data_IF_251985047725
#
_entry.id   IF_251985047725
#
_cell.length_a   1.000
_cell.length_b   1.000
_cell.length_c   1.000
_cell.angle_alpha   90.00
_cell.angle_beta   90.00
_cell.angle_gamma   90.00
#
_symmetry.space_group_name_H-M   'P 1'
#
loop_
_entity.id
_entity.type
_entity.pdbx_description
1 polymer ?
#
# COMPACT_ATOMS: atom_id res chain seq x y z
N UNK A 1 -28.93 -9.33 17.66
CA UNK A 1 -28.41 -9.54 16.76
C UNK A 1 -28.29 -11.31 16.79
N UNK A 2 -28.30 -11.67 15.90
CA UNK A 2 -27.50 -13.24 15.85
C UNK A 2 -26.47 -13.43 15.35
N UNK A 3 -25.44 -14.16 15.67
CA UNK A 3 -24.24 -14.21 15.53
C UNK A 3 -23.98 -15.08 14.29
N UNK A 4 -23.46 -14.62 12.99
CA UNK A 4 -23.03 -15.59 12.12
C UNK A 4 -22.40 -16.76 12.86
N UNK A 5 -23.04 -17.93 12.51
CA UNK A 5 -21.97 -18.98 12.98
C UNK A 5 -21.03 -19.82 11.82
N UNK A 6 -21.10 -19.13 10.85
CA UNK A 6 -20.52 -19.85 9.68
C UNK A 6 -20.23 -18.60 8.51
N UNK A 7 -18.91 -18.49 8.14
CA UNK A 7 -17.95 -17.88 7.70
C UNK A 7 -17.63 -18.33 6.22
N UNK A 8 -17.72 -17.56 5.09
CA UNK A 8 -17.08 -17.53 3.79
C UNK A 8 -15.90 -17.23 3.57
N UNK A 9 -15.07 -17.84 3.56
CA UNK A 9 -12.99 -17.32 3.52
C UNK A 9 -13.50 -17.44 2.16
N UNK A 10 -12.34 -15.88 1.58
CA UNK A 10 -11.72 -15.60 0.03
C UNK A 10 -10.74 -16.12 0.13
N UNK A 11 -10.29 -16.94 -0.64
CA UNK A 11 -8.17 -17.32 -0.31
C UNK A 11 -8.03 -17.61 -1.83
N UNK A 12 -7.09 -16.56 -2.40
CA UNK A 12 -6.35 -17.30 -3.71
C UNK A 12 -7.52 -17.01 -4.43
N UNK A 13 -8.38 -16.50 -4.60
CA UNK A 13 -9.62 -16.11 -5.86
C UNK A 13 -10.59 -17.26 -5.77
N UNK A 14 -10.33 -18.04 -4.76
CA UNK A 14 -11.25 -19.30 -4.51
C UNK A 14 -11.80 -19.30 -3.13
N UNK A 15 -13.34 -19.30 -3.72
CA UNK A 15 -14.16 -19.40 -2.22
C UNK A 15 -14.60 -20.57 -1.59
N UNK A 16 -13.47 -20.32 -0.17
CA UNK A 16 -13.57 -21.88 0.18
C UNK A 16 -14.70 -21.36 1.61
N UNK A 17 -15.77 -22.46 2.21
CA UNK A 17 -16.48 -22.55 3.25
C UNK A 17 -18.10 -23.26 2.95
N UNK A 18 -19.16 -23.25 3.59
CA UNK A 18 -18.50 -22.26 5.42
C UNK A 18 -18.01 -22.70 6.31
N UNK A 19 -16.79 -22.10 6.89
CA UNK A 19 -16.26 -22.47 8.15
C UNK A 19 -16.67 -21.62 9.23
N UNK A 20 -16.29 -22.26 10.47
CA UNK A 20 -17.10 -21.88 11.79
C UNK A 20 -15.63 -20.56 11.94
N UNK A 21 -16.47 -19.97 13.43
CA UNK A 21 -15.21 -19.03 13.77
C UNK A 21 -13.80 -19.63 14.56
N UNK A 22 -14.26 -20.94 15.02
CA UNK A 22 -12.96 -21.18 15.70
C UNK A 22 -12.10 -21.76 14.60
N UNK A 23 -12.76 -22.44 13.77
CA UNK A 23 -12.15 -23.39 12.80
C UNK A 23 -10.75 -21.53 12.13
N UNK A 24 -11.68 -20.64 11.46
CA UNK A 24 -10.86 -19.77 11.30
C UNK A 24 -9.70 -19.38 12.14
N UNK A 25 -10.42 -19.14 13.24
CA UNK A 25 -8.98 -19.04 14.65
C UNK A 25 -8.35 -19.97 14.32
N UNK A 26 -8.21 -21.12 14.20
CA UNK A 26 -7.38 -22.20 14.34
C UNK A 26 -6.34 -22.03 13.27
N UNK A 27 -7.05 -22.16 12.10
CA UNK A 27 -6.31 -21.65 10.60
C UNK A 27 -5.56 -20.53 10.75
N UNK A 28 -6.13 -19.23 11.15
CA UNK A 28 -4.80 -18.33 11.77
C UNK A 28 -3.85 -18.37 12.79
N UNK A 29 -4.11 -19.70 13.59
CA UNK A 29 -3.61 -19.77 14.52
C UNK A 29 -1.73 -20.76 13.81
N UNK A 30 -2.59 -22.14 13.01
CA UNK A 30 -1.54 -22.60 12.45
C UNK A 30 -1.16 -21.87 11.22
N UNK A 31 -1.08 -20.76 10.78
CA UNK A 31 -0.48 -19.66 9.83
C UNK A 31 -1.29 -20.04 8.27
N UNK A 32 -2.38 -21.19 8.11
CA UNK A 32 -2.95 -21.48 6.83
C UNK A 32 -3.20 -20.24 6.11
N UNK A 33 -3.96 -19.27 6.96
CA UNK A 33 -4.55 -18.02 6.51
C UNK A 33 -3.96 -17.11 7.45
N UNK A 34 -3.76 -15.59 6.76
CA UNK A 34 -3.22 -14.51 7.62
C UNK A 34 -4.87 -13.15 7.65
N UNK A 35 -4.31 -12.83 9.22
CA UNK A 35 -5.22 -11.60 9.09
C UNK A 35 -5.78 -10.94 7.89
N UNK A 36 -5.00 -10.51 6.66
CA UNK A 36 -5.45 -9.63 5.66
C UNK A 36 -6.74 -10.44 4.84
N UNK A 37 -6.98 -11.65 4.99
CA UNK A 37 -7.77 -12.74 4.44
C UNK A 37 -9.68 -12.11 4.26
N UNK A 38 -9.85 -11.98 3.05
CA UNK A 38 -10.95 -11.31 3.46
C UNK A 38 -12.69 -12.64 4.21
N UNK A 39 -13.27 -12.03 4.47
CA UNK A 39 -14.49 -13.06 5.52
C UNK A 39 -15.63 -12.10 4.91
N UNK A 40 -16.75 -13.55 4.47
CA UNK A 40 -18.10 -12.62 4.25
C UNK A 40 -18.76 -12.66 5.66
N UNK A 41 -19.54 -11.66 5.62
CA UNK A 41 -19.78 -10.96 6.61
C UNK A 41 -21.80 -10.48 6.17
N UNK A 42 -22.97 -11.06 6.53
CA UNK A 42 -24.19 -10.40 5.97
C UNK A 42 -24.39 -10.00 5.10
N UNK A 43 -23.75 -10.67 3.61
CA UNK A 43 -23.43 -10.21 2.70
C UNK A 43 -22.26 -9.29 1.88
N UNK A 44 -21.41 -8.77 2.89
CA UNK A 44 -20.33 -8.00 2.84
C UNK A 44 -18.93 -8.80 2.73
N UNK A 45 -18.27 -8.29 2.26
CA UNK A 45 -16.95 -8.83 2.19
C UNK A 45 -16.04 -7.90 3.53
N UNK A 46 -15.17 -8.48 4.57
CA UNK A 46 -14.72 -8.09 5.42
C UNK A 46 -13.32 -8.37 5.54
N UNK A 47 -11.77 -7.62 6.08
CA UNK A 47 -11.20 -8.38 6.07
C UNK A 47 -11.23 -9.47 7.54
N UNK A 48 -10.48 -10.14 8.17
CA UNK A 48 -10.14 -10.75 9.31
C UNK A 48 -9.51 -10.14 10.26
N UNK A 49 -8.63 -9.30 10.02
CA UNK A 49 -8.16 -8.11 11.03
C UNK A 49 -9.43 -6.90 11.40
N UNK A 50 -10.06 -6.43 10.08
CA UNK A 50 -11.35 -5.82 10.67
C UNK A 50 -12.09 -6.33 11.41
N UNK A 51 -12.75 -7.42 10.74
CA UNK A 51 -13.51 -8.34 11.90
C UNK A 51 -13.35 -8.54 13.23
N UNK A 52 -11.69 -8.89 13.57
CA UNK A 52 -11.25 -9.17 15.02
C UNK A 52 -11.66 -7.92 15.28
N UNK A 53 -10.80 -6.52 14.93
CA UNK A 53 -11.46 -5.02 15.42
C UNK A 53 -12.32 -5.04 15.43
N UNK A 54 -13.21 -4.85 15.06
CA UNK A 54 -15.28 -4.89 14.96
C UNK A 54 -15.16 -5.20 16.13
N UNK A 55 -15.06 -7.20 16.43
CA UNK A 55 -15.41 -7.52 17.79
C UNK A 55 -14.82 -7.48 18.87
N UNK A 56 -13.81 -7.10 18.45
CA UNK A 56 -12.68 -6.87 19.60
C UNK A 56 -13.07 -4.88 19.78
N UNK A 57 -13.42 -4.22 19.65
CA UNK A 57 -14.17 -3.08 19.77
C UNK A 57 -15.47 -3.35 20.56
N UNK A 58 -16.43 -4.33 20.05
CA UNK A 58 -17.71 -4.58 20.50
C UNK A 58 -17.75 -5.32 21.67
N UNK A 59 -16.49 -5.97 22.45
CA UNK A 59 -16.01 -6.53 23.30
C UNK A 59 -15.80 -5.18 24.96
N UNK A 60 -15.65 -4.05 23.86
CA UNK A 60 -14.86 -3.03 25.21
C UNK A 60 -15.57 -1.91 25.57
N UNK A 61 -17.08 -1.98 26.00
CA UNK A 61 -17.73 -0.93 26.37
C UNK A 61 -17.80 -1.02 27.56
N UNK A 62 -16.84 -1.35 28.54
CA UNK A 62 -16.53 -1.21 30.06
C UNK A 62 -15.58 -0.64 29.95
N UNK A 63 -14.87 0.10 29.89
CA UNK A 63 -13.87 1.12 31.04
C UNK A 63 -13.81 2.38 30.01
N UNK A 64 -12.93 3.21 30.99
CA UNK A 64 -13.09 4.65 30.79
C UNK A 64 -11.67 5.15 29.62
N UNK A 65 -11.51 6.59 29.07
CA UNK A 65 -10.84 6.61 28.32
C UNK A 65 -9.29 7.34 29.00
N UNK A 66 -7.82 6.63 28.55
CA UNK A 66 -6.73 7.43 28.66
C UNK A 66 -6.17 8.01 27.34
N UNK A 67 -5.53 9.45 27.95
CA UNK A 67 -5.40 10.39 27.06
C UNK A 67 -4.43 10.03 25.76
N UNK A 68 -3.82 10.87 24.86
CA UNK A 68 -2.66 10.08 23.86
C UNK A 68 -1.44 10.62 24.88
N UNK A 69 -0.56 9.70 24.69
CA UNK A 69 1.05 9.93 25.23
C UNK A 69 1.74 10.42 24.28
N UNK A 70 2.17 11.84 23.91
CA UNK A 70 3.44 12.36 23.34
C UNK A 70 4.09 12.66 24.52
N UNK A 71 5.36 12.60 23.97
CA UNK A 71 6.88 12.66 24.70
C UNK A 71 7.52 11.76 24.76
N UNK A 72 8.58 11.47 24.53
CA UNK A 72 10.10 10.79 24.27
C UNK A 72 10.50 11.22 25.77
N UNK A 73 10.85 10.69 26.87
CA UNK A 73 11.97 11.12 27.61
C UNK A 73 12.81 10.17 28.29
N UNK A 74 14.02 10.23 27.76
CA UNK A 74 14.82 9.13 28.42
C UNK A 74 15.42 9.58 30.17
N UNK A 75 15.73 8.08 31.01
CA UNK A 75 16.05 8.33 32.31
C UNK A 75 16.40 6.89 32.49
N UNK A 76 17.64 6.86 33.03
CA UNK A 76 18.12 5.81 33.76
C UNK A 76 17.57 5.68 34.95
N UNK A 77 17.99 4.22 35.47
CA UNK A 77 18.07 3.66 36.69
C UNK A 77 18.54 2.14 36.54
N UNK A 78 19.67 2.00 37.59
CA UNK A 78 20.39 0.82 37.15
C UNK A 78 19.52 -0.89 37.45
N UNK A 79 20.06 -1.92 37.34
CA UNK A 79 19.50 -2.95 37.50
C UNK A 79 19.75 -3.42 39.12
N UNK A 80 18.63 -4.41 39.43
CA UNK A 80 18.42 -4.60 41.11
C UNK A 80 19.69 -5.60 40.95
N UNK A 81 19.66 -5.82 42.36
CA UNK A 81 20.68 -6.93 43.09
C UNK A 81 20.42 -8.24 42.97
N UNK A 82 21.59 -9.20 42.58
CA UNK A 82 21.40 -10.90 43.01
C UNK A 82 21.12 -11.12 44.16
N UNK A 83 19.69 -12.02 43.84
CA UNK A 83 19.42 -12.97 45.14
C UNK A 83 18.10 -13.25 45.64
N UNK A 84 17.16 -13.13 44.56
CA UNK A 84 15.67 -13.97 44.97
C UNK A 84 15.80 -15.08 44.21
N UNK A 85 15.00 -16.12 45.16
CA UNK A 85 14.84 -17.49 45.08
C UNK A 85 13.83 -17.62 43.63
N UNK A 86 14.11 -18.30 42.70
CA UNK A 86 13.61 -18.35 41.21
C UNK A 86 11.63 -19.43 41.84
N UNK A 87 11.22 -17.89 40.83
CA UNK A 87 10.19 -18.83 40.28
C UNK A 87 10.23 -18.14 38.60
N UNK A 88 10.72 -18.84 37.80
CA UNK A 88 10.55 -18.91 36.32
C UNK A 88 8.77 -19.37 36.00
N UNK A 89 8.50 -18.93 35.48
CA UNK A 89 7.58 -18.84 34.40
C UNK A 89 8.03 -18.14 33.26
N UNK A 90 9.12 -18.51 32.11
CA UNK A 90 8.92 -18.30 30.86
C UNK A 90 7.75 -18.35 30.01
N UNK A 91 6.53 -17.92 30.38
CA UNK A 91 4.93 -18.47 29.81
C UNK A 91 5.03 -17.44 29.03
N UNK A 92 5.90 -17.34 27.89
CA UNK A 92 5.52 -16.78 26.47
C UNK A 92 4.70 -15.34 26.42
N UNK A 93 5.40 -15.02 26.03
CA UNK A 93 5.66 -13.90 24.78
C UNK A 93 5.45 -14.19 23.41
N UNK A 94 4.27 -14.43 23.13
CA UNK A 94 4.33 -15.13 21.82
C UNK A 94 5.26 -14.57 21.03
N UNK A 95 6.52 -15.39 21.06
CA UNK A 95 7.62 -14.54 20.12
C UNK A 95 6.95 -14.26 18.87
N UNK A 96 7.27 -13.02 18.02
CA UNK A 96 6.51 -12.25 17.27
C UNK A 96 6.14 -13.60 16.07
N UNK A 97 5.04 -13.84 15.88
CA UNK A 97 4.45 -15.00 14.54
C UNK A 97 5.20 -14.29 13.05
N UNK A 98 5.97 -15.28 12.96
CA UNK A 98 7.00 -14.65 11.54
C UNK A 98 5.46 -13.75 10.83
N UNK A 99 6.16 -13.03 10.70
CA UNK A 99 5.10 -12.08 9.76
C UNK A 99 4.80 -12.65 8.61
N UNK A 100 3.40 -13.17 8.42
CA UNK A 100 3.69 -14.06 7.20
C UNK A 100 4.01 -13.20 5.83
N UNK A 101 5.32 -14.25 5.52
CA UNK A 101 5.98 -13.70 4.21
C UNK A 101 5.35 -13.16 3.39
N UNK A 102 3.88 -13.46 2.89
CA UNK A 102 3.11 -13.23 2.12
C UNK A 102 2.61 -12.29 2.37
N UNK A 103 1.70 -11.54 3.17
CA UNK A 103 1.31 -10.41 3.83
C UNK A 103 2.11 -9.18 4.02
N UNK A 104 3.55 -9.53 3.96
CA UNK A 104 4.85 -8.24 3.50
C UNK A 104 5.02 -8.20 2.23
N UNK A 105 4.97 -9.50 1.48
CA UNK A 105 4.64 -8.99 -0.10
C UNK A 105 3.71 -8.52 -0.54
N UNK A 106 2.57 -8.86 -0.43
CA UNK A 106 1.08 -7.81 -0.65
C UNK A 106 1.30 -6.63 -0.31
N UNK A 107 1.93 -6.44 1.51
CA UNK A 107 2.04 -4.91 1.59
C UNK A 107 2.53 -3.88 0.60
N UNK A 108 3.94 -4.61 0.54
CA UNK A 108 4.98 -3.88 -0.50
C UNK A 108 4.69 -4.00 -2.08
N UNK A 109 3.63 -4.24 -2.50
CA UNK A 109 3.04 -4.69 -3.95
C UNK A 109 2.00 -3.23 -3.79
N UNK A 110 1.39 -2.84 -2.54
CA UNK A 110 0.36 -1.71 -2.53
C UNK A 110 0.85 -0.52 -1.91
N UNK A 111 2.66 -0.75 -1.50
CA UNK A 111 3.08 0.43 -1.49
C UNK A 111 3.98 1.27 -2.95
N UNK A 112 4.32 -0.15 -3.07
CA UNK A 112 4.57 0.15 -4.81
C UNK A 112 3.41 0.56 -6.02
N UNK A 113 2.38 0.07 -5.53
CA UNK A 113 1.41 0.54 -6.60
C UNK A 113 1.47 2.44 -6.07
N UNK A 114 1.75 2.87 -5.08
CA UNK A 114 1.23 4.32 -4.90
C UNK A 114 2.20 4.78 -4.93
N UNK A 115 3.54 4.36 -4.49
CA UNK A 115 5.00 5.00 -4.92
C UNK A 115 4.98 5.58 -6.75
N UNK A 116 4.19 4.31 -7.61
CA UNK A 116 3.98 4.54 -8.88
C UNK A 116 2.86 5.51 -9.13
N UNK A 117 2.16 5.81 -8.33
CA UNK A 117 0.99 6.89 -8.74
C UNK A 117 1.84 8.09 -8.42
N UNK A 118 2.68 7.90 -7.44
CA UNK A 118 3.45 9.84 -7.61
C UNK A 118 4.76 9.85 -8.53
N UNK A 119 5.13 9.13 -9.19
CA UNK A 119 5.79 8.20 -10.22
C UNK A 119 5.90 8.96 -11.45
N UNK A 120 4.15 9.62 -12.12
CA UNK A 120 3.74 10.35 -13.11
C UNK A 120 4.21 11.79 -12.77
N UNK A 121 4.49 12.12 -11.74
CA UNK A 121 5.36 13.89 -12.11
C UNK A 121 6.78 13.67 -11.81
N UNK A 122 7.43 12.64 -11.78
CA UNK A 122 8.78 12.53 -11.43
C UNK A 122 9.15 12.13 -13.53
N UNK A 123 8.52 11.65 -13.92
CA UNK A 123 8.99 10.81 -15.08
C UNK A 123 9.13 11.64 -16.21
N UNK A 124 8.41 12.52 -16.70
CA UNK A 124 8.04 14.01 -17.43
C UNK A 124 9.51 14.64 -17.62
N UNK A 125 10.11 15.00 -16.77
CA UNK A 125 11.33 16.11 -16.49
C UNK A 125 12.55 15.29 -17.10
N UNK A 126 12.52 14.06 -16.20
CA UNK A 126 13.31 12.96 -16.04
C UNK A 126 13.65 12.31 -17.90
N UNK A 127 12.88 12.01 -18.72
CA UNK A 127 12.63 11.80 -19.79
C UNK A 127 12.82 13.14 -20.50
N UNK A 128 12.35 14.36 -20.36
CA UNK A 128 12.60 15.59 -21.01
C UNK A 128 14.28 16.10 -20.96
N UNK A 129 14.83 15.51 -19.80
CA UNK A 129 16.34 16.13 -19.96
C UNK A 129 17.09 15.38 -21.43
N UNK A 130 16.44 14.33 -21.75
CA UNK A 130 16.75 14.10 -23.14
C UNK A 130 17.25 15.10 -24.43
N UNK A 131 16.35 16.13 -24.08
CA UNK A 131 16.28 17.37 -25.04
C UNK A 131 17.08 17.78 -24.98
N UNK A 132 17.58 18.69 -24.04
CA UNK A 132 19.01 19.41 -24.10
C UNK A 132 19.87 18.77 -23.78
N UNK A 133 20.10 17.46 -23.60
CA UNK A 133 21.43 16.44 -24.24
C UNK A 133 21.81 16.14 -24.93
N UNK A 134 20.73 16.40 -26.12
CA UNK A 134 20.56 16.28 -27.43
C UNK A 134 21.11 17.12 -28.28
N UNK A 135 20.77 18.38 -27.76
CA UNK A 135 21.04 19.94 -28.47
C UNK A 135 22.47 19.85 -28.40
N UNK A 136 23.43 19.43 -26.81
CA UNK A 136 24.59 19.80 -26.84
C UNK A 136 25.24 18.94 -27.31
N UNK A 137 24.52 17.50 -28.30
CA UNK A 137 25.49 16.86 -29.55
C UNK A 137 25.52 17.36 -31.13
N UNK A 138 24.20 18.10 -31.40
CA UNK A 138 23.85 18.40 -32.59
C UNK A 138 23.36 19.50 -33.05
N UNK A 139 23.49 20.20 -31.95
CA UNK A 139 23.86 21.61 -31.96
C UNK A 139 22.02 22.18 -31.82
N UNK A 140 21.50 23.70 -32.16
CA UNK A 140 20.48 23.93 -31.62
C UNK A 140 19.25 23.57 -32.82
N UNK A 141 18.11 23.11 -31.93
CA UNK A 141 17.06 22.33 -32.60
C UNK A 141 16.04 23.21 -32.84
N UNK A 142 15.35 23.08 -33.77
CA UNK A 142 14.22 23.82 -34.64
C UNK A 142 13.24 24.13 -33.11
N UNK A 143 12.48 25.07 -32.86
CA UNK A 143 11.44 25.17 -31.76
C UNK A 143 10.11 24.31 -32.06
N UNK A 144 9.92 23.54 -33.42
CA UNK A 144 8.84 22.94 -33.46
C UNK A 144 9.56 21.49 -33.05
N UNK A 145 10.44 21.30 -33.16
CA UNK A 145 10.97 19.43 -33.22
C UNK A 145 11.58 19.82 -31.49
N UNK A 146 11.51 20.79 -30.97
CA UNK A 146 11.65 20.89 -29.55
C UNK A 146 10.49 20.80 -28.74
N UNK A 147 9.45 21.39 -29.27
CA UNK A 147 8.05 21.05 -28.34
C UNK A 147 7.33 19.83 -28.68
N UNK A 148 7.54 19.04 -29.77
CA UNK A 148 7.19 17.96 -30.32
C UNK A 148 7.88 16.72 -29.34
N UNK A 149 9.40 17.04 -29.35
CA UNK A 149 10.20 16.09 -28.12
C UNK A 149 9.57 16.33 -26.99
N UNK A 150 9.71 17.32 -26.25
CA UNK A 150 8.76 17.41 -24.78
C UNK A 150 6.92 16.78 -24.62
N UNK A 151 6.42 16.85 -26.02
CA UNK A 151 5.10 16.08 -25.41
C UNK A 151 5.09 14.88 -25.31
N UNK A 152 6.48 14.10 -26.69
CA UNK A 152 6.92 12.62 -26.46
C UNK A 152 7.25 12.34 -25.36
N UNK A 153 8.21 13.15 -24.52
CA UNK A 153 8.68 12.99 -23.31
C UNK A 153 7.72 12.82 -22.21
N UNK A 154 6.82 13.98 -21.87
CA UNK A 154 5.58 14.23 -21.05
C UNK A 154 4.43 12.67 -21.37
N UNK A 155 4.12 12.38 -22.55
CA UNK A 155 3.14 11.48 -22.95
C UNK A 155 3.97 10.00 -22.53
N UNK A 156 5.13 9.60 -22.33
CA UNK A 156 5.89 8.97 -22.26
C UNK A 156 5.71 8.40 -20.73
N UNK A 157 6.43 9.47 -19.94
CA UNK A 157 6.49 9.93 -18.71
C UNK A 157 5.26 9.61 -17.58
N UNK A 158 4.09 9.93 -18.34
CA UNK A 158 2.69 9.78 -17.42
C UNK A 158 2.46 8.57 -17.72
N UNK A 159 2.32 7.67 -19.19
CA UNK A 159 1.85 6.67 -19.64
C UNK A 159 2.70 5.32 -18.99
N UNK A 160 3.96 5.50 -18.83
CA UNK A 160 4.55 4.33 -18.20
C UNK A 160 4.14 3.92 -16.71
N UNK A 161 3.99 5.02 -15.61
CA UNK A 161 3.42 5.01 -14.35
C UNK A 161 2.18 4.13 -14.42
N UNK A 162 1.09 4.35 -15.39
CA UNK A 162 -0.46 4.08 -15.37
C UNK A 162 0.20 2.56 -16.20
N UNK A 163 1.18 2.08 -16.75
CA UNK A 163 1.21 0.83 -16.82
C UNK A 163 1.49 -0.31 -16.08
N UNK A 164 2.64 0.24 -15.17
CA UNK A 164 3.14 -0.27 -14.25
C UNK A 164 2.28 -0.52 -12.98
N UNK A 165 1.23 0.62 -12.75
CA UNK A 165 0.24 0.74 -11.47
C UNK A 165 -0.97 -0.84 -11.99
N UNK A 166 -1.11 -0.44 -13.23
CA UNK A 166 -1.81 -1.72 -13.44
C UNK A 166 -1.58 -3.04 -13.43
N UNK A 167 -0.17 -3.68 -13.82
CA UNK A 167 0.57 -4.60 -13.38
C UNK A 167 0.88 -5.08 -11.93
N UNK A 168 0.95 -3.83 -11.20
CA UNK A 168 1.17 -3.95 -9.92
C UNK A 168 -0.39 -4.85 -9.36
N UNK A 169 -1.56 -3.82 -9.85
CA UNK A 169 -2.77 -3.56 -9.38
C UNK A 169 -3.54 -5.09 -9.70
N UNK A 170 -2.87 -6.42 -11.04
CA UNK A 170 -3.57 -7.08 -11.63
C UNK A 170 -3.09 -8.17 -10.12
N UNK A 171 -1.58 -8.03 -9.55
CA UNK A 171 -1.29 -8.75 -8.30
C UNK A 171 -2.27 -8.78 -7.41
N UNK A 172 -2.16 -7.25 -6.63
CA UNK A 172 -3.33 -7.17 -5.55
C UNK A 172 -4.54 -7.52 -6.39
N UNK A 173 -4.83 -7.38 -7.01
CA UNK A 173 -6.43 -7.63 -7.53
C UNK A 173 -6.58 -9.79 -7.15
N UNK A 174 -5.36 -10.81 -7.40
CA UNK A 174 -5.44 -12.09 -7.26
C UNK A 174 -5.53 -12.58 -6.22
N UNK A 175 -4.72 -10.92 -5.14
CA UNK A 175 -4.66 -10.97 -3.81
C UNK A 175 -6.32 -11.34 -2.87
N UNK A 176 -7.23 -11.10 -3.50
CA UNK A 176 -8.40 -10.40 -3.10
C UNK A 176 -8.45 -8.86 -2.83
N UNK A 177 -7.76 -7.62 -2.85
CA UNK A 177 -7.61 -6.28 -3.17
C UNK A 177 -8.01 -5.65 -3.70
N UNK A 178 -9.18 -6.46 -4.61
CA UNK A 178 -9.61 -5.26 -5.81
C UNK A 178 -10.02 -4.39 -5.79
N UNK A 179 -10.83 -3.67 -4.79
CA UNK A 179 -10.91 -2.52 -4.56
C UNK A 179 -10.05 -1.81 -4.62
N UNK A 180 -8.50 -1.78 -3.53
CA UNK A 180 -7.25 -0.97 -3.59
C UNK A 180 -6.48 -0.94 -4.78
N UNK A 181 -6.83 -2.09 -5.53
CA UNK A 181 -6.07 -1.86 -6.97
C UNK A 181 -6.98 -0.79 -7.84
N UNK A 182 -8.09 -0.52 -7.95
CA UNK A 182 -9.47 -0.03 -8.31
C UNK A 182 -9.08 1.23 -7.92
N UNK A 183 -8.74 1.60 -6.60
CA UNK A 183 -8.46 3.40 -5.97
C UNK A 183 -7.24 3.49 -6.76
N UNK A 184 -6.04 2.44 -6.44
CA UNK A 184 -4.79 2.96 -6.85
C UNK A 184 -4.92 3.07 -8.48
N UNK A 185 -5.49 2.58 -8.99
CA UNK A 185 -5.97 3.21 -10.87
C UNK A 185 -6.50 4.27 -10.55
N UNK A 186 -7.61 4.13 -10.08
CA UNK A 186 -8.53 5.91 -10.62
C UNK A 186 -7.60 6.79 -10.09
N UNK A 187 -6.74 6.83 -8.89
CA UNK A 187 -5.98 7.92 -8.16
C UNK A 187 -4.63 8.53 -8.89
N UNK A 188 -4.10 7.12 -9.91
CA UNK A 188 -3.09 6.95 -10.89
C UNK A 188 -3.27 7.99 -12.17
N UNK A 189 -4.69 7.39 -12.61
CA UNK A 189 -5.19 8.04 -13.73
C UNK A 189 -5.54 10.12 -13.88
N UNK A 190 -6.03 10.05 -12.60
CA UNK A 190 -6.15 11.50 -12.08
C UNK A 190 -4.67 12.73 -12.06
N UNK A 191 -3.71 12.03 -11.54
CA UNK A 191 -2.22 12.33 -10.90
C UNK A 191 -1.48 12.29 -12.32
N UNK A 192 -1.50 11.60 -13.71
CA UNK A 192 -1.02 11.01 -14.68
C UNK A 192 -1.75 12.40 -15.54
N UNK A 193 -3.16 12.33 -16.19
CA UNK A 193 -3.91 13.60 -16.38
C UNK A 193 -3.56 15.59 -16.11
N UNK A 194 -3.39 15.30 -14.43
CA UNK A 194 -3.28 16.42 -13.96
C UNK A 194 -1.35 16.43 -14.41
N UNK A 195 -0.50 15.87 -14.21
CA UNK A 195 0.70 15.87 -14.50
C UNK A 195 1.02 16.36 -16.07
N UNK A 196 0.45 15.78 -17.16
CA UNK A 196 0.78 15.75 -18.43
C UNK A 196 0.06 17.46 -18.62
N UNK A 197 -0.68 17.84 -17.74
CA UNK A 197 -1.07 19.42 -18.59
C UNK A 197 -0.51 19.97 -17.81
N UNK A 198 0.47 19.80 -16.20
CA UNK A 198 1.29 20.82 -15.60
C UNK A 198 2.72 20.51 -16.35
N UNK A 199 3.29 19.57 -16.96
CA UNK A 199 4.52 19.39 -17.90
C UNK A 199 4.08 20.05 -18.67
N UNK A 200 2.88 20.02 -19.63
CA UNK A 200 2.97 20.52 -21.18
C UNK A 200 3.33 22.26 -21.67
N UNK A 201 2.96 22.23 -19.76
CA UNK A 201 2.47 23.84 -19.74
C UNK A 201 3.73 23.99 -19.24
N UNK A 202 4.45 23.33 -18.57
CA UNK A 202 5.78 23.69 -18.06
C UNK A 202 6.90 24.32 -19.20
N UNK A 203 6.70 22.73 -20.21
CA UNK A 203 7.67 22.39 -21.31
C UNK A 203 7.33 23.74 -22.17
N UNK A 204 6.38 24.00 -22.64
CA UNK A 204 5.97 25.10 -23.42
C UNK A 204 6.88 26.66 -22.64
N UNK A 205 7.03 27.07 -21.81
CA UNK A 205 7.96 27.91 -21.57
C UNK A 205 9.52 27.74 -21.52
N UNK A 206 10.05 26.19 -21.21
CA UNK A 206 10.99 26.04 -21.70
C UNK A 206 11.48 25.93 -22.71
N UNK A 207 10.54 25.98 -24.23
CA UNK A 207 10.84 25.16 -25.85
C UNK A 207 11.01 26.95 -26.09
N UNK A 208 10.05 28.33 -25.40
CA UNK A 208 10.10 29.34 -26.33
C UNK A 208 11.68 29.74 -26.10
N UNK A 209 11.96 30.12 -27.65
CA UNK A 209 13.44 30.72 -27.66
C UNK A 209 13.71 32.36 -26.74
N UNK A 210 14.54 32.46 -25.75
CA UNK A 210 14.90 33.59 -24.84
C UNK A 210 14.50 34.84 -25.31
N UNK A 211 14.83 36.03 -24.55
CA UNK A 211 14.36 37.52 -25.61
C UNK A 211 15.90 37.34 -25.77
#
# INVERSE_FOLDING_TARGET
>A
MAKPDQFRLRWKGAITGPFSLARISDMLRTGEISLVHNIEINGSWLTVRDYFRTIGLSRGTLLPPIAPLAAREDSDAPPPPPGAPGISPTLNSPAAAPVSAAGEALERNVREGYLWCGSTFLFPPLFAVVVPLWEATVGTLPPYSKYTLFIFATLLGCSLPLWLVQRVGRQISHEGLAEISQSQSRLCLVLAGLGTVFWLFMFWFLAKPGP
#
